data_IF_954429052663
#
_entry.id   IF_954429052663
#
_cell.length_a   1.000
_cell.length_b   1.000
_cell.length_c   1.000
_cell.angle_alpha   90.00
_cell.angle_beta   90.00
_cell.angle_gamma   90.00
#
_symmetry.space_group_name_H-M   'P 1'
#
loop_
_entity.id
_entity.type
_entity.pdbx_description
1 polymer ?
#
# COMPACT_ATOMS: atom_id res chain seq x y z
N UNK A 1 13.33 -17.23 -7.99
CA UNK A 1 13.16 -15.26 -7.41
C UNK A 1 11.79 -15.76 -6.87
N UNK A 2 12.22 -15.25 -5.75
CA UNK A 2 11.08 -15.98 -4.69
C UNK A 2 10.00 -14.30 -4.94
N UNK A 3 9.15 -14.74 -5.81
CA UNK A 3 7.98 -13.68 -6.05
C UNK A 3 7.28 -13.53 -4.75
N UNK A 4 7.45 -11.99 -3.96
CA UNK A 4 6.76 -11.61 -2.57
C UNK A 4 5.14 -11.65 -2.99
N UNK A 5 4.63 -12.30 -2.52
CA UNK A 5 3.41 -12.68 -2.14
C UNK A 5 2.39 -11.31 -1.22
N UNK A 6 1.10 -11.14 -1.75
CA UNK A 6 0.61 -10.03 -0.72
C UNK A 6 1.04 -10.05 0.96
N UNK A 7 1.00 -11.76 1.07
CA UNK A 7 0.99 -11.47 2.80
C UNK A 7 2.53 -11.48 3.13
N UNK A 8 3.69 -10.83 2.29
CA UNK A 8 5.15 -9.95 2.78
C UNK A 8 5.14 -8.95 2.97
N UNK A 9 3.92 -8.31 2.61
CA UNK A 9 3.28 -6.95 2.65
C UNK A 9 1.88 -6.55 4.21
N UNK A 10 2.02 -5.79 4.68
CA UNK A 10 1.35 -4.97 5.80
C UNK A 10 0.12 -4.97 5.01
N UNK A 11 -1.39 -5.27 5.37
CA UNK A 11 -2.51 -5.77 5.04
C UNK A 11 -3.21 -4.83 4.87
N UNK A 12 -2.89 -3.31 5.56
CA UNK A 12 -3.34 -1.99 5.31
C UNK A 12 -2.64 -1.39 4.00
N UNK A 13 -1.46 -1.73 4.06
CA UNK A 13 -0.85 -1.24 2.37
C UNK A 13 -1.83 -1.69 1.48
N UNK A 14 -1.74 -2.96 1.10
CA UNK A 14 -2.65 -3.87 0.36
C UNK A 14 -3.81 -3.14 -0.03
N UNK A 15 -4.45 -3.13 1.72
CA UNK A 15 -6.17 -2.14 1.59
C UNK A 15 -6.09 -0.61 1.00
N UNK A 16 -4.79 -0.24 0.55
CA UNK A 16 -4.52 1.05 0.12
C UNK A 16 -4.17 1.00 -1.11
N UNK A 17 -4.06 -0.11 -1.35
CA UNK A 17 -3.30 -0.25 -2.72
C UNK A 17 -4.71 -0.42 -3.71
N UNK A 18 -6.03 -1.15 -3.19
CA UNK A 18 -7.40 -1.54 -3.56
C UNK A 18 -8.30 -0.63 -3.41
N UNK A 19 -8.42 0.44 -2.62
CA UNK A 19 -8.59 1.44 -2.94
C UNK A 19 -8.11 2.48 -4.11
N UNK A 20 -6.76 2.41 -4.09
CA UNK A 20 -5.93 3.04 -5.27
C UNK A 20 -6.39 2.09 -6.82
N UNK A 21 -6.78 0.72 -6.94
CA UNK A 21 -6.90 0.34 -7.84
C UNK A 21 -8.74 0.45 -8.01
N UNK A 22 -9.60 0.69 -7.12
CA UNK A 22 -10.85 0.54 -7.18
C UNK A 22 -11.27 2.91 -7.74
N UNK A 23 -10.03 3.33 -7.51
CA UNK A 23 -10.77 4.56 -7.55
C UNK A 23 -11.08 5.60 -6.73
N UNK A 24 -10.90 4.98 -5.59
CA UNK A 24 -11.42 5.38 -4.05
C UNK A 24 -10.27 6.89 -3.75
N UNK A 25 -9.00 6.57 -4.18
CA UNK A 25 -8.13 7.66 -3.75
C UNK A 25 -7.17 7.73 -4.54
N UNK A 26 -6.46 8.53 -4.60
CA UNK A 26 -5.56 9.31 -5.62
C UNK A 26 -4.40 8.39 -5.65
N UNK A 27 -3.44 8.80 -6.50
CA UNK A 27 -2.01 8.35 -6.53
C UNK A 27 -1.35 9.08 -5.03
N UNK A 28 -1.87 10.44 -5.07
CA UNK A 28 -0.77 11.33 -4.20
C UNK A 28 -1.00 10.36 -2.81
N UNK A 29 -2.59 10.46 -2.33
CA UNK A 29 -2.93 10.22 -1.10
C UNK A 29 -2.75 8.47 -0.85
N UNK A 30 -2.58 7.62 -1.76
CA UNK A 30 -1.85 6.47 -2.05
C UNK A 30 -0.24 6.67 -1.60
N UNK A 31 0.48 7.44 -2.39
CA UNK A 31 2.09 7.49 -1.47
C UNK A 31 1.71 8.26 -0.12
N UNK A 32 0.97 9.04 0.32
CA UNK A 32 0.91 9.98 1.65
C UNK A 32 0.72 8.44 2.45
N UNK A 33 -0.40 7.72 2.09
CA UNK A 33 -0.67 6.56 3.26
C UNK A 33 0.60 5.55 3.38
N UNK A 34 1.24 5.03 2.18
CA UNK A 34 1.99 4.22 2.54
C UNK A 34 3.27 4.94 2.74
N UNK A 35 3.80 6.15 3.02
CA UNK A 35 4.72 6.59 3.72
C UNK A 35 4.64 6.77 4.68
N UNK A 36 3.14 6.86 5.77
CA UNK A 36 3.61 6.38 7.06
C UNK A 36 3.82 5.00 7.53
N UNK A 37 3.48 4.40 7.01
CA UNK A 37 4.57 2.94 6.88
C UNK A 37 5.56 2.28 6.50
N UNK A 38 6.29 3.65 5.84
CA UNK A 38 7.85 3.33 5.91
C UNK A 38 8.33 4.97 6.98
N UNK A 39 7.81 5.07 7.92
CA UNK A 39 8.76 5.71 8.93
C UNK A 39 8.81 5.34 9.79
N UNK A 40 8.55 4.17 10.24
CA UNK A 40 8.67 3.09 11.44
C UNK A 40 10.21 2.26 11.58
N UNK A 41 11.00 3.26 10.73
CA UNK A 41 12.76 2.85 11.15
C UNK A 41 13.39 3.43 12.03
#
# INVERSE_FOLDING_TARGET
>A
MTRLTAKDFPQQLLEYYDYYAHGKISKREFLQLAGKYTVGG
#
